data_IF_158811618633
#
_entry.id   IF_158811618633
#
_cell.length_a   1.000
_cell.length_b   1.000
_cell.length_c   1.000
_cell.angle_alpha   90.00
_cell.angle_beta   90.00
_cell.angle_gamma   90.00
#
_symmetry.space_group_name_H-M   'P 1'
#
loop_
_entity.id
_entity.type
_entity.pdbx_description
1 polymer ?
#
# COMPACT_ATOMS: atom_id res chain seq x y z
N UNK A 1 -27.07 -18.63 -7.78
CA UNK A 1 -25.85 -17.81 -7.89
C UNK A 1 -25.60 -16.72 -6.66
N UNK A 2 -25.10 -17.20 -6.12
CA UNK A 2 -24.51 -15.75 -5.41
C UNK A 2 -23.71 -14.90 -5.54
N UNK A 3 -24.76 -13.20 -5.48
CA UNK A 3 -23.56 -12.20 -6.30
C UNK A 3 -22.71 -12.06 -5.05
N UNK A 4 -21.62 -12.49 -4.98
CA UNK A 4 -20.28 -11.89 -4.59
C UNK A 4 -20.22 -10.60 -4.22
N UNK A 5 -20.57 -9.91 -3.31
CA UNK A 5 -20.42 -8.16 -3.74
C UNK A 5 -18.77 -8.26 -4.12
N UNK A 6 -18.58 -7.30 -4.99
CA UNK A 6 -16.93 -7.22 -5.81
C UNK A 6 -16.51 -6.57 -4.56
N UNK A 7 -15.30 -7.75 -4.53
CA UNK A 7 -14.08 -7.57 -3.03
C UNK A 7 -13.27 -6.44 -3.55
N UNK A 8 -13.84 -4.80 -2.90
CA UNK A 8 -13.14 -4.31 -3.43
C UNK A 8 -11.69 -3.90 -2.30
N UNK A 9 -10.78 -5.15 -2.30
CA UNK A 9 -9.41 -5.73 -2.11
C UNK A 9 -8.56 -6.52 -3.55
N UNK A 10 -8.88 -6.65 -4.22
CA UNK A 10 -8.27 -7.54 -5.21
C UNK A 10 -7.70 -6.53 -5.96
N UNK A 11 -6.97 -5.36 -6.18
CA UNK A 11 -6.42 -4.58 -6.75
C UNK A 11 -4.98 -5.13 -6.15
N UNK A 12 -3.80 -4.26 -7.20
CA UNK A 12 -2.71 -4.27 -6.46
C UNK A 12 -2.42 -2.93 -5.47
N UNK A 13 -1.40 -3.22 -4.83
CA UNK A 13 -0.14 -2.35 -4.11
C UNK A 13 -0.76 -1.02 -4.65
N UNK A 14 -0.89 -0.41 -4.41
CA UNK A 14 -0.95 1.09 -5.06
C UNK A 14 -0.86 2.20 -4.31
N UNK A 15 0.08 3.78 -4.66
CA UNK A 15 0.38 4.28 -3.68
C UNK A 15 -0.06 5.93 -4.59
N UNK A 16 -1.23 6.83 -4.74
CA UNK A 16 -1.26 8.26 -4.97
C UNK A 16 -1.37 9.45 -4.14
N UNK A 17 -0.58 10.15 -5.24
CA UNK A 17 -0.44 11.65 -4.36
C UNK A 17 -1.80 12.41 -4.74
N UNK A 18 -2.45 12.72 -3.44
CA UNK A 18 -3.79 13.47 -3.44
C UNK A 18 -3.58 14.31 -2.95
N UNK A 19 -3.64 15.98 -3.18
CA UNK A 19 -3.18 17.00 -2.92
C UNK A 19 -1.93 17.75 -2.32
N UNK A 20 -1.88 17.23 -1.23
CA UNK A 20 -0.69 17.24 -0.04
C UNK A 20 -0.11 16.30 0.37
N UNK A 21 -1.14 15.35 0.44
CA UNK A 21 -0.63 14.00 0.82
C UNK A 21 -0.28 12.59 -0.23
N UNK A 22 0.22 11.59 0.63
CA UNK A 22 0.45 10.59 -0.64
C UNK A 22 -0.92 9.59 0.22
N UNK A 23 -1.81 8.46 -0.46
CA UNK A 23 -2.63 8.16 0.19
C UNK A 23 -2.00 6.44 -0.55
N UNK A 24 -1.40 5.26 0.07
CA UNK A 24 -1.41 4.52 -0.03
C UNK A 24 -1.98 3.13 0.43
N UNK A 25 -2.25 2.42 -0.41
CA UNK A 25 -3.56 1.68 -0.20
C UNK A 25 -3.08 -0.37 -0.67
N UNK A 26 -2.84 -0.94 0.20
CA UNK A 26 -2.43 -2.56 0.47
C UNK A 26 -3.46 -3.68 0.70
N UNK A 27 -3.54 -4.46 -0.12
CA UNK A 27 -4.93 -5.40 -0.17
C UNK A 27 -4.01 -6.44 0.65
N UNK A 28 -5.33 -6.55 1.58
CA UNK A 28 -5.26 -7.56 2.95
C UNK A 28 -5.72 -9.26 2.37
N UNK A 29 -5.16 -9.97 3.29
CA UNK A 29 -5.26 -11.55 2.38
C UNK A 29 -6.81 -12.03 3.68
N UNK A 30 -7.07 -11.06 4.54
CA UNK A 30 -8.19 -11.69 4.90
C UNK A 30 -9.63 -10.61 4.14
N UNK A 31 -9.08 -10.10 3.09
CA UNK A 31 -9.85 -8.89 2.13
C UNK A 31 -10.23 -7.44 3.35
N UNK A 32 -10.57 -6.76 1.90
CA UNK A 32 -10.13 -4.94 1.95
C UNK A 32 -8.56 -4.59 1.72
N UNK A 33 -8.65 -3.26 2.37
CA UNK A 33 -7.37 -2.64 2.28
C UNK A 33 -7.08 -1.80 3.67
N UNK A 34 -5.47 -1.66 3.41
CA UNK A 34 -5.47 -0.77 4.55
C UNK A 34 -4.76 0.48 3.54
N UNK A 35 -5.71 1.33 4.02
CA UNK A 35 -5.17 2.70 3.83
C UNK A 35 -4.79 3.89 4.78
N UNK A 36 -3.14 4.35 4.26
CA UNK A 36 -2.85 5.20 4.95
C UNK A 36 -2.08 6.74 4.16
N UNK A 37 -2.07 7.31 5.12
CA UNK A 37 -2.38 8.74 4.85
C UNK A 37 -1.05 9.59 5.01
N UNK A 38 0.52 9.79 4.08
CA UNK A 38 1.61 9.46 4.12
C UNK A 38 1.57 11.10 3.77
N UNK A 39 2.72 11.96 4.93
CA UNK A 39 3.24 13.46 4.00
C UNK A 39 4.73 12.64 3.29
N UNK A 40 5.15 13.60 2.14
CA UNK A 40 5.94 13.02 1.42
C UNK A 40 7.86 13.36 2.18
N UNK A 41 7.83 13.36 3.41
CA UNK A 41 9.33 12.93 4.23
C UNK A 41 8.81 11.75 5.01
N UNK A 42 7.40 11.52 5.42
CA UNK A 42 7.41 10.33 5.70
C UNK A 42 6.99 8.99 4.73
N UNK A 43 6.42 9.21 3.30
CA UNK A 43 6.63 8.08 2.35
C UNK A 43 8.37 7.98 1.80
N UNK A 44 8.64 9.11 1.47
CA UNK A 44 10.49 9.06 1.40
C UNK A 44 11.14 8.42 2.65
N UNK A 45 11.02 8.07 3.77
CA UNK A 45 11.54 7.60 4.67
C UNK A 45 11.34 6.04 4.99
N UNK A 46 9.98 5.79 4.36
CA UNK A 46 9.23 4.45 4.37
C UNK A 46 9.55 3.70 3.19
N UNK A 47 9.92 4.02 1.81
CA UNK A 47 10.28 3.60 0.93
C UNK A 47 11.73 3.63 0.69
N UNK A 48 12.94 4.37 1.70
CA UNK A 48 13.86 3.68 2.32
C UNK A 48 14.20 3.02 3.25
N UNK A 49 13.61 2.52 4.43
CA UNK A 49 13.66 1.16 5.31
C UNK A 49 13.27 -0.20 4.38
N UNK A 50 12.26 0.49 3.68
CA UNK A 50 11.57 -0.78 2.46
C UNK A 50 12.98 -1.85 1.72
N UNK A 51 13.37 -0.40 1.00
CA UNK A 51 14.64 -0.46 0.33
C UNK A 51 15.77 -1.16 0.83
N UNK A 52 16.26 -0.83 2.45
CA UNK A 52 17.18 -1.26 2.84
C UNK A 52 16.70 -2.94 3.66
N UNK A 53 15.83 -2.96 3.66
CA UNK A 53 15.10 -4.09 3.90
C UNK A 53 15.20 -5.30 2.85
N UNK A 54 14.87 -4.92 1.90
CA UNK A 54 14.85 -5.78 0.68
C UNK A 54 16.22 -6.28 0.15
N UNK A 55 17.05 -5.58 0.53
CA UNK A 55 18.79 -5.54 -0.02
C UNK A 55 19.69 -6.96 0.85
N UNK A 56 18.73 -7.09 2.42
CA UNK A 56 19.07 -8.26 3.17
C UNK A 56 18.86 -9.50 2.43
N UNK A 57 17.99 -9.53 1.94
CA UNK A 57 16.95 -10.62 1.23
C UNK A 57 18.51 -11.16 -0.15
N UNK A 58 18.80 -10.37 -0.89
CA UNK A 58 19.92 -10.47 -1.98
C UNK A 58 20.80 -10.75 -1.56
N UNK A 59 21.12 -10.59 -0.32
CA UNK A 59 23.06 -11.86 0.01
C UNK A 59 22.34 -13.41 0.63
#
# INVERSE_FOLDING_TARGET
>A
MAAMKPRTGDGPMEVTKEARSMVMRIPLEGGGRLVVELNIEEATNLGNVLQAAVALVKK
#
